data_IF_077919030320
#
_entry.id   IF_077919030320
#
_cell.length_a   1.000
_cell.length_b   1.000
_cell.length_c   1.000
_cell.angle_alpha   90.00
_cell.angle_beta   90.00
_cell.angle_gamma   90.00
#
_symmetry.space_group_name_H-M   'P 1'
#
loop_
_entity.id
_entity.type
_entity.pdbx_description
1 polymer ?
#
# COMPACT_ATOMS: atom_id res chain seq x y z
N UNK A 1 4.65 -3.32 16.85
CA UNK A 1 5.16 -4.80 16.75
C UNK A 1 5.68 -5.22 17.67
N UNK A 2 6.98 -4.51 18.23
CA UNK A 2 7.57 -4.60 19.94
C UNK A 2 6.69 -5.13 21.16
N UNK A 3 5.08 -4.38 20.85
CA UNK A 3 4.00 -4.49 21.89
C UNK A 3 3.69 -6.19 21.83
N UNK A 4 3.64 -6.89 20.54
CA UNK A 4 3.50 -8.21 20.05
C UNK A 4 4.78 -9.33 21.18
N UNK A 5 6.20 -8.26 21.07
CA UNK A 5 6.79 -9.43 21.94
C UNK A 5 6.67 -9.76 23.23
N UNK A 6 6.73 -8.46 23.95
CA UNK A 6 6.10 -8.62 25.00
C UNK A 6 4.11 -7.64 25.32
N UNK A 7 3.92 -8.92 26.28
CA UNK A 7 2.86 -9.07 26.28
C UNK A 7 1.89 -8.26 28.04
N UNK A 8 3.46 -7.85 28.44
CA UNK A 8 2.60 -7.16 29.42
C UNK A 8 2.65 -5.78 28.75
N UNK A 9 2.85 -5.18 28.06
CA UNK A 9 3.24 -4.01 27.15
C UNK A 9 2.21 -3.75 26.02
N UNK A 10 2.03 -5.30 25.45
CA UNK A 10 0.48 -5.50 24.70
C UNK A 10 -0.60 -5.22 25.75
N UNK A 11 -1.04 -5.46 26.59
CA UNK A 11 -1.97 -5.31 27.81
C UNK A 11 -2.34 -4.22 27.79
N UNK A 12 -1.45 -3.55 28.61
CA UNK A 12 -1.23 -1.75 28.96
C UNK A 12 -1.72 -1.29 28.00
N UNK A 13 -1.16 -1.46 26.80
CA UNK A 13 -1.74 -0.48 25.82
C UNK A 13 -3.05 -0.49 25.30
N UNK A 14 -3.23 -2.01 24.99
CA UNK A 14 -4.72 -2.23 24.36
C UNK A 14 -5.72 -1.69 25.65
N UNK A 15 -5.73 -2.21 27.41
CA UNK A 15 -6.39 -1.45 28.27
C UNK A 15 -6.35 0.18 28.20
N UNK A 16 -5.46 0.94 27.79
CA UNK A 16 -5.03 2.18 27.64
C UNK A 16 -5.99 2.69 26.47
N UNK A 17 -5.57 1.89 25.40
CA UNK A 17 -6.84 2.40 24.16
C UNK A 17 -8.09 2.10 24.09
N UNK A 18 -8.38 0.81 24.82
CA UNK A 18 -9.86 0.36 25.14
C UNK A 18 -10.40 1.73 26.46
N UNK A 19 -9.39 1.62 27.35
CA UNK A 19 -10.46 2.84 27.70
C UNK A 19 -10.91 4.24 27.32
N UNK A 20 -9.62 4.58 26.60
CA UNK A 20 -9.98 5.90 25.96
C UNK A 20 -10.96 5.93 24.95
N UNK A 21 -11.05 4.84 24.47
CA UNK A 21 -12.60 4.26 23.09
C UNK A 21 -13.46 4.43 23.89
N UNK A 22 -13.86 4.14 24.82
CA UNK A 22 -14.88 3.82 25.98
C UNK A 22 -15.34 5.30 26.24
N UNK A 23 -14.50 6.34 26.88
CA UNK A 23 -14.38 7.38 27.19
C UNK A 23 -15.32 8.35 25.92
N UNK A 24 -15.12 7.94 24.71
CA UNK A 24 -15.56 8.93 23.57
C UNK A 24 -16.21 8.64 23.13
N UNK A 25 -16.75 6.94 23.56
CA UNK A 25 -18.32 6.15 23.33
C UNK A 25 -19.22 7.25 24.31
N UNK A 26 -18.91 7.28 25.09
CA UNK A 26 -20.01 8.14 26.38
C UNK A 26 -19.97 9.52 26.24
N UNK A 27 -18.72 10.16 25.96
CA UNK A 27 -18.92 11.36 25.88
C UNK A 27 -19.59 12.50 24.40
N UNK A 28 -19.39 11.50 23.53
CA UNK A 28 -19.51 12.14 22.22
C UNK A 28 -21.07 11.66 21.74
N UNK A 29 -21.45 10.43 21.75
CA UNK A 29 -22.19 9.35 21.32
C UNK A 29 -23.12 8.81 22.28
N UNK A 30 -22.88 9.19 23.51
CA UNK A 30 -23.64 8.80 24.47
C UNK A 30 -24.17 7.32 25.06
N UNK A 31 -23.39 6.14 24.93
CA UNK A 31 -23.52 4.90 24.98
C UNK A 31 -23.34 5.10 26.45
N UNK A 32 -24.14 3.79 27.24
CA UNK A 32 -23.98 3.26 28.41
C UNK A 32 -22.83 2.57 28.26
N UNK A 33 -22.47 2.42 29.63
CA UNK A 33 -21.70 1.02 29.99
C UNK A 33 -22.25 -0.50 29.63
N UNK A 34 -23.56 -0.73 29.99
CA UNK A 34 -24.24 -1.70 29.78
C UNK A 34 -23.82 -2.52 27.66
N UNK A 35 -24.31 -0.93 26.76
CA UNK A 35 -24.53 -0.80 25.65
C UNK A 35 -22.78 -1.24 25.07
N UNK A 36 -21.86 -0.75 25.34
CA UNK A 36 -20.70 -0.91 25.44
C UNK A 36 -19.92 -1.87 25.46
N UNK A 37 -20.49 -2.64 26.85
CA UNK A 37 -20.28 -4.12 27.05
C UNK A 37 -20.73 -5.09 26.44
N UNK A 38 -21.68 -4.69 26.11
CA UNK A 38 -22.22 -5.77 24.97
C UNK A 38 -22.28 -5.76 23.69
N UNK A 39 -21.59 -4.82 23.11
CA UNK A 39 -20.63 -4.75 21.81
C UNK A 39 -19.59 -5.44 21.75
N UNK A 40 -18.82 -4.86 22.81
CA UNK A 40 -17.20 -4.88 22.40
C UNK A 40 -16.96 -6.54 23.21
N UNK A 41 -17.74 -6.76 23.99
CA UNK A 41 -17.46 -8.25 25.07
C UNK A 41 -16.95 -8.75 23.63
N UNK A 42 -17.49 -9.43 22.84
CA UNK A 42 -17.81 -10.75 21.93
C UNK A 42 -16.35 -10.67 20.77
N UNK A 43 -16.46 -8.99 20.46
CA UNK A 43 -15.24 -8.72 19.52
C UNK A 43 -14.00 -8.51 19.73
N UNK A 44 -13.57 -7.77 21.27
CA UNK A 44 -12.23 -7.75 21.89
C UNK A 44 -11.82 -9.47 22.70
N UNK A 45 -12.64 -10.14 22.69
CA UNK A 45 -12.06 -11.53 23.04
C UNK A 45 -11.60 -11.79 21.73
N UNK A 46 -12.25 -12.15 20.61
CA UNK A 46 -11.79 -12.72 19.15
C UNK A 46 -10.90 -11.90 18.97
N UNK A 47 -10.76 -10.29 19.15
CA UNK A 47 -9.49 -9.87 18.89
C UNK A 47 -8.27 -10.42 19.26
N UNK A 48 -8.52 -9.97 20.88
CA UNK A 48 -7.07 -10.84 21.51
C UNK A 48 -6.70 -12.12 21.46
N UNK A 49 -7.87 -13.12 20.94
CA UNK A 49 -7.27 -14.09 20.68
C UNK A 49 -6.79 -14.66 19.26
N UNK A 50 -7.16 -13.70 18.47
CA UNK A 50 -6.35 -13.44 17.16
C UNK A 50 -4.88 -13.34 17.21
N UNK A 51 -4.81 -12.21 17.84
CA UNK A 51 -3.39 -11.52 18.11
C UNK A 51 -2.25 -12.65 18.88
N UNK A 52 -3.12 -13.13 20.06
CA UNK A 52 -1.86 -14.27 20.62
C UNK A 52 -2.18 -15.58 19.85
N UNK A 53 -2.97 -16.00 18.81
CA UNK A 53 -2.58 -16.82 17.42
C UNK A 53 -1.41 -16.11 16.58
N UNK A 54 -1.56 -15.36 15.91
CA UNK A 54 -0.88 -14.97 15.29
C UNK A 54 0.58 -14.19 16.15
N UNK A 55 0.83 -14.35 16.77
CA UNK A 55 2.26 -13.96 17.92
C UNK A 55 2.95 -15.47 17.66
N UNK A 56 2.04 -16.80 18.63
CA UNK A 56 2.48 -18.00 18.37
C UNK A 56 3.10 -18.56 17.18
N UNK A 57 2.40 -17.86 16.05
CA UNK A 57 3.21 -18.42 14.55
C UNK A 57 4.06 -17.49 14.28
N UNK A 58 4.06 -16.31 14.20
CA UNK A 58 4.36 -15.29 13.59
C UNK A 58 5.86 -14.43 14.29
N UNK A 59 5.95 -14.93 15.77
CA UNK A 59 6.87 -13.88 17.12
C UNK A 59 8.48 -14.03 16.07
N UNK A 60 9.08 -15.73 15.49
CA UNK A 60 10.21 -15.89 15.32
C UNK A 60 10.40 -15.12 14.01
N UNK A 61 9.68 -14.29 13.45
CA UNK A 61 9.69 -13.52 12.18
C UNK A 61 9.62 -12.12 12.20
N UNK A 62 9.00 -11.83 13.63
CA UNK A 62 8.87 -10.34 14.03
C UNK A 62 10.75 -9.96 14.07
N UNK A 63 11.20 -9.53 13.25
CA UNK A 63 12.29 -8.53 13.52
C UNK A 63 12.80 -7.06 12.89
N UNK A 64 13.84 -6.59 12.79
CA UNK A 64 14.30 -5.15 12.54
C UNK A 64 14.75 -5.34 10.84
N UNK A 65 13.69 -5.20 10.14
CA UNK A 65 13.71 -5.65 8.58
C UNK A 65 14.77 -5.51 8.07
N UNK A 66 15.13 -3.84 8.22
CA UNK A 66 15.86 -2.66 7.51
C UNK A 66 17.17 -3.56 7.77
N UNK A 67 17.84 -4.30 9.03
CA UNK A 67 19.10 -4.48 9.29
C UNK A 67 19.36 -5.79 8.55
N UNK A 68 18.28 -7.07 8.98
CA UNK A 68 18.01 -8.20 8.35
C UNK A 68 18.17 -8.07 6.70
N UNK A 69 17.66 -7.22 5.89
CA UNK A 69 17.29 -7.36 4.69
C UNK A 69 18.72 -6.78 4.21
N UNK A 70 19.86 -5.10 4.93
CA UNK A 70 20.89 -4.93 4.37
C UNK A 70 22.00 -6.14 4.34
N UNK A 71 22.02 -7.10 5.51
CA UNK A 71 22.84 -8.30 5.94
C UNK A 71 22.57 -8.97 4.84
N UNK A 72 21.31 -9.35 4.24
CA UNK A 72 21.41 -10.50 3.40
C UNK A 72 21.79 -10.02 2.07
N UNK A 73 21.42 -8.64 1.65
CA UNK A 73 22.45 -7.69 0.24
C UNK A 73 23.94 -8.35 0.67
N UNK A 74 24.42 -8.14 1.46
CA UNK A 74 25.76 -8.07 2.07
C UNK A 74 26.36 -9.36 1.68
N UNK A 75 25.84 -10.35 1.90
CA UNK A 75 25.58 -11.85 1.63
C UNK A 75 25.44 -12.14 0.21
N UNK A 76 25.09 -11.31 -0.30
CA UNK A 76 24.75 -11.87 -1.94
C UNK A 76 24.01 -12.09 -2.52
N UNK A 77 22.93 -12.03 -1.15
CA UNK A 77 21.66 -12.44 -2.09
C UNK A 77 20.59 -11.55 -2.95
N UNK A 78 19.88 -11.99 -4.08
CA UNK A 78 19.13 -11.42 -4.95
C UNK A 78 17.72 -10.57 -4.19
N UNK A 79 17.46 -9.68 -4.23
CA UNK A 79 16.46 -9.21 -3.81
C UNK A 79 15.25 -8.38 -4.53
N UNK A 80 13.94 -8.57 -5.15
CA UNK A 80 13.50 -7.96 -5.56
C UNK A 80 12.39 -7.41 -4.87
N UNK A 81 12.66 -5.70 -5.17
CA UNK A 81 11.74 -4.93 -5.03
C UNK A 81 9.91 -4.72 -5.55
N UNK A 82 9.35 -4.96 -5.55
CA UNK A 82 7.96 -4.70 -6.11
C UNK A 82 7.09 -3.50 -5.50
N UNK A 83 6.89 -2.74 -6.39
CA UNK A 83 5.99 -1.35 -5.81
C UNK A 83 4.30 -1.64 -6.56
N UNK A 84 3.85 -0.58 -6.21
CA UNK A 84 2.88 -0.70 -6.12
C UNK A 84 2.11 0.51 -7.44
N UNK A 85 0.96 0.61 -7.43
CA UNK A 85 0.35 1.99 -7.82
C UNK A 85 1.32 2.10 -9.39
N UNK A 86 1.72 3.43 -9.54
CA UNK A 86 2.45 3.68 -10.77
C UNK A 86 3.36 4.92 -10.94
N UNK A 87 4.06 5.22 -11.75
CA UNK A 87 4.39 6.82 -11.21
C UNK A 87 3.65 8.35 -11.43
N UNK A 88 3.26 8.38 -12.08
CA UNK A 88 1.90 9.04 -12.73
C UNK A 88 0.42 9.34 -11.08
N UNK A 89 0.96 8.02 -9.96
CA UNK A 89 -0.21 8.40 -9.14
C UNK A 89 1.21 8.44 -7.75
N UNK A 90 2.62 8.80 -7.77
CA UNK A 90 3.44 9.26 -6.95
C UNK A 90 3.13 10.65 -6.39
N UNK A 91 3.20 10.75 -5.47
CA UNK A 91 2.76 11.45 -4.03
C UNK A 91 3.48 13.37 -4.76
N UNK A 92 4.87 13.20 -5.10
CA UNK A 92 5.39 13.84 -5.34
C UNK A 92 5.87 13.86 -6.94
N UNK A 93 5.86 13.40 -7.77
CA UNK A 93 5.78 13.22 -9.39
C UNK A 93 4.72 12.97 -9.31
N UNK A 94 3.57 12.62 -9.33
CA UNK A 94 2.47 11.98 -10.02
C UNK A 94 1.76 13.63 -10.57
N UNK A 95 0.42 13.37 -11.17
CA UNK A 95 -0.41 14.28 -11.59
C UNK A 95 -1.66 14.42 -10.12
N UNK A 96 -0.38 15.56 -9.33
CA UNK A 96 -1.30 15.63 -8.19
C UNK A 96 -2.68 16.77 -8.47
N UNK A 97 -3.63 17.12 -7.59
CA UNK A 97 -3.69 16.85 -6.52
C UNK A 97 -4.21 15.15 -6.55
N UNK A 98 -4.44 14.49 -8.21
CA UNK A 98 -4.88 12.86 -8.41
C UNK A 98 -3.84 11.90 -7.80
N UNK A 99 -3.37 11.79 -6.96
CA UNK A 99 -2.32 10.97 -6.91
C UNK A 99 -2.41 10.04 -5.59
N UNK A 100 -1.29 8.85 -5.38
CA UNK A 100 -1.98 8.17 -3.92
C UNK A 100 -0.87 8.85 -2.85
N UNK A 101 -1.12 8.37 -1.43
CA UNK A 101 -0.10 8.63 -0.71
C UNK A 101 0.58 8.37 0.41
N UNK A 102 1.42 7.65 -1.41
CA UNK A 102 2.44 6.58 -1.03
C UNK A 102 3.59 7.34 -2.21
N UNK A 103 4.83 7.44 -2.06
CA UNK A 103 5.83 7.10 -2.67
C UNK A 103 5.99 6.01 -3.92
N UNK A 104 5.73 5.88 -5.28
CA UNK A 104 5.24 4.63 -5.89
C UNK A 104 7.02 4.41 -7.17
N UNK A 105 7.67 5.65 -7.28
CA UNK A 105 8.38 5.44 -7.89
C UNK A 105 9.94 4.95 -7.29
N UNK A 106 10.29 4.25 -8.13
CA UNK A 106 11.93 3.38 -7.91
C UNK A 106 12.58 3.87 -6.45
N UNK A 107 12.28 5.21 -5.59
CA UNK A 107 13.61 5.85 -4.90
C UNK A 107 12.39 5.64 -3.68
N UNK A 108 11.34 4.94 -3.76
CA UNK A 108 9.98 4.74 -2.52
C UNK A 108 10.57 3.67 -2.11
N UNK A 109 11.21 2.76 -3.08
CA UNK A 109 12.45 1.25 -2.48
C UNK A 109 13.40 1.27 -0.96
N UNK A 110 13.85 3.01 -1.75
CA UNK A 110 15.06 2.63 -0.56
C UNK A 110 14.37 3.24 0.74
N UNK A 111 13.50 4.22 0.80
CA UNK A 111 12.55 5.11 1.69
C UNK A 111 12.01 3.49 2.55
N UNK A 112 11.29 2.77 1.88
CA UNK A 112 10.45 1.30 2.11
C UNK A 112 10.83 0.52 2.77
N UNK A 113 12.11 0.24 2.69
CA UNK A 113 13.13 -1.16 2.52
C UNK A 113 14.42 -1.08 3.75
N UNK A 114 14.43 0.69 4.15
CA UNK A 114 15.82 1.06 4.83
C UNK A 114 16.47 0.43 4.02
N UNK A 115 16.95 0.80 2.62
CA UNK A 115 18.68 0.26 2.16
C UNK A 115 18.48 1.71 1.02
N UNK A 116 20.12 1.50 0.94
CA UNK A 116 20.90 2.81 0.17
C UNK A 116 20.57 2.50 -0.80
N UNK A 117 20.46 3.88 -2.02
CA UNK A 117 19.90 3.72 -3.42
C UNK A 117 21.14 3.23 -3.94
N UNK A 118 22.58 3.22 -3.41
CA UNK A 118 23.38 2.64 -4.17
C UNK A 118 23.21 1.00 -4.66
N UNK A 119 22.25 0.59 -3.74
CA UNK A 119 22.03 -0.95 -3.85
C UNK A 119 21.34 -1.46 -5.03
N UNK A 120 20.58 -0.23 -5.80
CA UNK A 120 19.52 -0.44 -6.44
C UNK A 120 20.29 -0.39 -8.06
N UNK A 121 19.99 -1.85 -8.58
CA UNK A 121 21.01 -1.72 -9.49
C UNK A 121 20.73 -1.86 -10.82
N UNK A 122 19.27 -2.50 -10.80
CA UNK A 122 18.49 -2.71 -12.33
C UNK A 122 16.66 -2.13 -11.32
N UNK A 123 16.50 -1.05 -12.62
CA UNK A 123 14.95 -0.66 -12.37
C UNK A 123 14.34 -1.29 -13.77
N UNK A 124 13.38 -1.80 -13.32
CA UNK A 124 12.30 -2.53 -14.50
C UNK A 124 11.16 -1.80 -14.43
N UNK A 125 10.75 -1.35 -15.67
CA UNK A 125 9.57 -0.66 -16.01
C UNK A 125 8.76 -1.50 -16.27
N UNK A 126 7.46 -2.21 -15.74
CA UNK A 126 6.15 -2.46 -16.14
C UNK A 126 5.38 -1.71 -17.07
N UNK A 127 4.91 -1.56 -18.15
CA UNK A 127 4.14 -0.71 -19.01
C UNK A 127 3.15 -1.83 -19.96
N UNK A 128 2.14 -1.26 -19.88
CA UNK A 128 0.83 -1.86 -20.76
C UNK A 128 1.22 -0.84 -21.75
N UNK A 129 0.69 -1.69 -23.69
CA UNK A 129 0.17 -1.16 -24.60
C UNK A 129 -0.63 -0.12 -24.88
N UNK A 130 -1.65 0.37 -23.67
CA UNK A 130 -2.19 1.37 -23.84
C UNK A 130 -2.17 1.64 -22.20
N UNK A 131 -2.96 3.26 -21.62
CA UNK A 131 -2.76 3.78 -20.79
C UNK A 131 -4.28 3.23 -19.98
N UNK A 132 -4.42 3.18 -18.79
CA UNK A 132 -5.63 2.91 -17.51
C UNK A 132 -5.48 4.33 -16.79
N UNK A 133 -6.61 4.69 -16.13
CA UNK A 133 -6.64 5.23 -15.22
C UNK A 133 -8.19 5.26 -14.34
N UNK A 134 -7.99 5.32 -13.18
CA UNK A 134 -9.14 5.00 -11.81
C UNK A 134 -8.89 6.39 -11.62
N UNK A 135 -10.76 6.93 -11.47
CA UNK A 135 -10.95 7.83 -10.77
C UNK A 135 -10.83 9.21 -11.61
N UNK A 136 -10.91 10.62 -10.68
CA UNK A 136 -10.73 11.67 -11.64
C UNK A 136 -9.27 11.98 -11.94
N UNK A 137 -9.31 13.41 -12.43
CA UNK A 137 -7.63 14.17 -12.84
C UNK A 137 -8.07 13.94 -14.56
N UNK A 138 -7.15 14.69 -14.84
CA UNK A 138 -6.60 14.90 -16.59
C UNK A 138 -5.82 13.28 -17.26
N UNK A 139 -6.63 13.00 -18.41
CA UNK A 139 -6.49 11.93 -19.13
C UNK A 139 -6.49 12.14 -20.79
N UNK A 140 -5.01 12.79 -21.09
CA UNK A 140 -5.41 13.62 -22.36
C UNK A 140 -5.33 12.50 -23.76
N UNK A 141 -5.29 11.32 -23.10
CA UNK A 141 -5.13 10.39 -24.08
C UNK A 141 -6.34 9.24 -24.30
N UNK A 142 -7.08 10.04 -23.22
CA UNK A 142 -8.40 8.96 -23.07
C UNK A 142 -9.18 8.75 -24.14
N UNK A 143 -9.94 7.35 -24.71
CA UNK A 143 -10.88 7.38 -25.77
C UNK A 143 -11.62 7.06 -25.01
N UNK A 144 -13.00 7.66 -25.44
CA UNK A 144 -14.47 7.76 -24.85
C UNK A 144 -15.34 7.46 -26.03
N UNK A 145 -15.23 6.60 -27.18
CA UNK A 145 -15.58 5.93 -27.79
C UNK A 145 -15.64 4.47 -27.91
N UNK A 146 -16.52 3.73 -29.07
CA UNK A 146 -16.33 2.48 -28.74
C UNK A 146 -15.09 1.57 -28.54
N UNK A 147 -14.09 2.16 -29.43
CA UNK A 147 -12.37 1.56 -29.11
C UNK A 147 -12.22 1.38 -27.50
N UNK A 148 -12.21 2.63 -27.04
CA UNK A 148 -11.95 2.28 -25.30
C UNK A 148 -12.93 1.61 -24.21
N UNK A 149 -14.58 1.22 -25.21
CA UNK A 149 -14.92 0.51 -24.16
C UNK A 149 -14.72 -0.91 -24.42
N UNK A 150 -14.27 -1.36 -26.06
CA UNK A 150 -13.49 -2.58 -26.55
C UNK A 150 -12.49 -2.93 -25.50
N UNK A 151 -10.99 -1.97 -25.29
CA UNK A 151 -10.39 -1.85 -24.96
C UNK A 151 -10.50 -2.36 -23.29
N UNK A 152 -11.78 -1.59 -22.75
CA UNK A 152 -11.50 -1.42 -21.09
C UNK A 152 -12.77 -3.50 -21.41
N UNK A 153 -13.43 -3.68 -22.04
CA UNK A 153 -13.81 -5.37 -22.03
C UNK A 153 -12.99 -6.25 -22.21
N UNK A 154 -11.60 -6.37 -23.62
CA UNK A 154 -10.76 -7.25 -23.46
C UNK A 154 -9.78 -7.02 -22.27
N UNK A 155 -9.43 -5.98 -21.69
CA UNK A 155 -8.31 -6.44 -21.08
C UNK A 155 -8.30 -6.14 -19.66
N UNK A 156 -10.23 -6.21 -19.56
CA UNK A 156 -10.65 -6.69 -17.92
C UNK A 156 -10.60 -5.06 -17.27
N UNK A 157 -10.67 -4.31 -17.38
CA UNK A 157 -9.86 -3.30 -16.96
C UNK A 157 -10.84 -2.55 -15.64
N UNK A 158 -11.67 -3.23 -14.68
CA UNK A 158 -12.10 -3.30 -13.47
C UNK A 158 -11.34 -2.59 -12.32
N UNK A 159 -11.60 -2.04 -11.66
CA UNK A 159 -11.18 -2.49 -10.06
C UNK A 159 -11.40 -3.64 -9.09
N UNK A 160 -10.70 -4.19 -8.98
CA UNK A 160 -10.25 -5.38 -8.33
C UNK A 160 -11.47 -5.48 -6.91
N UNK A 161 -11.28 -4.26 -6.24
CA UNK A 161 -11.97 -4.94 -4.99
C UNK A 161 -13.34 -4.33 -5.17
N UNK A 162 -13.60 -2.45 -6.29
CA UNK A 162 -14.92 -2.31 -6.51
C UNK A 162 -15.83 -2.70 -7.44
N UNK A 163 -15.08 -3.10 -8.67
CA UNK A 163 -15.25 -3.63 -9.82
C UNK A 163 -15.61 -2.33 -10.59
N UNK A 164 -15.14 -1.21 -9.98
CA UNK A 164 -15.11 0.09 -11.12
C UNK A 164 -14.67 0.39 -12.15
N UNK A 165 -15.24 0.72 -13.44
CA UNK A 165 -14.89 0.56 -14.72
C UNK A 165 -13.71 1.49 -14.42
N UNK A 166 -12.12 0.73 -15.59
CA UNK A 166 -11.31 2.13 -14.92
C UNK A 166 -11.56 3.03 -16.67
N UNK A 167 -10.50 4.38 -16.72
CA UNK A 167 -10.83 4.79 -18.01
C UNK A 167 -9.63 4.60 -18.79
N UNK A 168 -9.87 4.30 -20.18
CA UNK A 168 -8.73 3.65 -21.15
C UNK A 168 -8.78 4.62 -22.17
N UNK A 169 -7.01 4.82 -22.72
CA UNK A 169 -6.49 6.02 -23.28
C UNK A 169 -5.54 5.19 -24.34
N UNK A 170 -5.05 5.92 -25.04
CA UNK A 170 -3.78 5.19 -25.87
C UNK A 170 -2.91 5.41 -25.39
N UNK A 171 -1.35 4.88 -25.56
CA UNK A 171 -0.30 5.22 -24.96
C UNK A 171 0.20 6.39 -25.03
N UNK A 172 0.32 6.94 -23.87
CA UNK A 172 1.02 8.15 -23.51
C UNK A 172 2.25 8.17 -23.60
N UNK A 173 3.53 8.84 -24.60
CA UNK A 173 4.89 8.81 -24.85
C UNK A 173 5.24 9.67 -23.83
N UNK A 174 5.01 11.17 -23.81
CA UNK A 174 5.44 11.86 -22.55
C UNK A 174 5.15 11.43 -21.43
N UNK A 175 4.17 11.04 -20.77
CA UNK A 175 4.55 10.62 -19.52
C UNK A 175 5.42 9.28 -19.32
N UNK A 176 5.22 8.42 -20.32
CA UNK A 176 6.51 6.98 -20.48
C UNK A 176 7.55 7.45 -20.34
N UNK A 177 8.11 8.88 -21.10
CA UNK A 177 9.44 9.07 -20.96
C UNK A 177 9.30 9.90 -19.56
N UNK A 178 8.94 10.66 -19.37
CA UNK A 178 8.92 11.43 -17.76
C UNK A 178 8.98 10.02 -16.70
N UNK A 179 8.36 8.84 -16.86
CA UNK A 179 8.28 7.95 -16.06
C UNK A 179 10.09 6.49 -15.77
N UNK A 180 10.30 6.99 -17.64
CA UNK A 180 11.83 6.38 -17.04
C UNK A 180 12.96 7.54 -16.70
N UNK A 181 12.42 8.79 -16.92
CA UNK A 181 13.62 9.85 -16.59
C UNK A 181 13.55 9.67 -14.89
N UNK A 182 12.47 9.98 -14.55
CA UNK A 182 12.13 9.69 -12.35
C UNK A 182 12.62 8.10 -12.21
N UNK A 183 12.40 7.46 -12.40
CA UNK A 183 12.64 6.08 -12.44
C UNK A 183 14.21 5.87 -12.41
N UNK A 184 14.85 5.89 -13.95
CA UNK A 184 16.09 5.44 -13.94
C UNK A 184 15.65 4.22 -14.23
N UNK A 185 14.94 4.01 -15.52
CA UNK A 185 14.34 2.52 -16.29
C UNK A 185 15.38 1.94 -16.67
N UNK A 186 15.89 0.78 -16.43
CA UNK A 186 16.89 -0.10 -17.31
C UNK A 186 16.51 -0.74 -18.31
N UNK A 187 15.47 -1.44 -17.67
CA UNK A 187 14.47 -2.40 -18.50
C UNK A 187 13.06 -2.18 -18.37
N UNK A 188 12.63 -2.49 -19.92
CA UNK A 188 10.99 -2.32 -20.06
C UNK A 188 10.64 -3.76 -20.27
N UNK A 189 9.55 -4.21 -19.95
CA UNK A 189 8.21 -5.11 -19.91
C UNK A 189 7.18 -4.79 -20.38
#
# INVERSE_FOLDING_TARGET
FESLIDLSKFNEEYLRLENKHREILKQQYGYTDEQINAEIKEQCYSFKRSILFIRRKMIRQIKRTEYWLNEQIREGKKVLAEGAQGTMLDIDHGTYPFVTSSSTIAGGACTGLGISPLLIRKVIGVTKAYCTRVGNGEFPTEITDQVGEQIRKDGNEFGSTTGRPRRCGWMDFPALEYSFLINGVTDLI
#
